data_IF_357669883725
#
_entry.id   IF_357669883725
#
_cell.length_a   1.000
_cell.length_b   1.000
_cell.length_c   1.000
_cell.angle_alpha   90.00
_cell.angle_beta   90.00
_cell.angle_gamma   90.00
#
_symmetry.space_group_name_H-M   'P 1'
#
loop_
_entity.id
_entity.type
_entity.pdbx_description
1 polymer ?
#
# COMPACT_ATOMS: atom_id res chain seq x y z
N UNK A 1 -6.91 -15.01 0.31
CA UNK A 1 -7.20 -15.76 0.22
C UNK A 1 -6.95 -17.15 1.03
N UNK A 2 -7.96 -18.00 1.67
CA UNK A 2 -7.45 -19.32 2.12
C UNK A 2 -7.13 -20.38 0.96
N UNK A 3 -7.21 -20.25 -0.43
CA UNK A 3 -7.29 -21.17 -1.23
C UNK A 3 -5.95 -20.26 -2.39
N UNK A 4 -4.90 -20.93 -2.11
CA UNK A 4 -3.64 -20.51 -2.55
C UNK A 4 -3.63 -20.09 -4.32
N UNK A 5 -2.81 -20.12 -4.93
CA UNK A 5 -2.43 -19.89 -6.36
C UNK A 5 -2.60 -21.21 -6.97
N UNK A 6 -2.51 -22.31 -6.76
CA UNK A 6 -2.72 -23.51 -6.97
C UNK A 6 -4.27 -23.76 -7.41
N UNK A 7 -5.43 -23.01 -6.61
CA UNK A 7 -6.44 -23.33 -6.47
C UNK A 7 -7.03 -22.86 -8.23
N UNK A 8 -7.29 -24.16 -9.04
CA UNK A 8 -8.00 -23.87 -10.29
C UNK A 8 -8.72 -22.57 -10.35
N UNK A 9 -9.77 -22.46 -9.68
CA UNK A 9 -10.50 -21.33 -9.37
C UNK A 9 -9.76 -19.76 -9.38
N UNK A 10 -9.01 -19.88 -8.67
CA UNK A 10 -7.97 -18.53 -9.05
C UNK A 10 -7.01 -17.80 -9.96
N UNK A 11 -6.44 -19.40 -10.63
CA UNK A 11 -5.99 -19.43 -11.76
C UNK A 11 -6.39 -19.33 -13.31
N UNK A 12 -8.29 -19.54 -13.00
CA UNK A 12 -8.84 -19.17 -14.12
C UNK A 12 -9.54 -17.75 -14.03
N UNK A 13 -9.64 -17.45 -12.65
CA UNK A 13 -10.34 -15.85 -12.90
C UNK A 13 -9.30 -15.17 -12.77
N UNK A 14 -8.07 -15.60 -13.03
CA UNK A 14 -6.49 -14.55 -13.38
C UNK A 14 -6.43 -14.20 -14.74
N UNK A 15 -6.41 -15.74 -15.17
CA UNK A 15 -6.29 -16.13 -16.36
C UNK A 15 -7.40 -15.37 -17.16
N UNK A 16 -8.84 -15.45 -17.51
CA UNK A 16 -9.97 -14.43 -17.79
C UNK A 16 -9.65 -12.77 -17.59
N UNK A 17 -9.54 -12.33 -16.52
CA UNK A 17 -9.22 -10.95 -16.03
C UNK A 17 -7.38 -10.79 -16.93
N UNK A 18 -6.95 -11.52 -17.19
CA UNK A 18 -5.77 -11.38 -18.01
C UNK A 18 -6.17 -11.06 -19.10
N UNK A 19 -6.93 -11.79 -19.86
CA UNK A 19 -7.48 -12.49 -21.25
C UNK A 19 -8.51 -11.09 -21.70
N UNK A 20 -9.24 -10.58 -20.48
CA UNK A 20 -10.51 -9.61 -20.65
C UNK A 20 -9.10 -8.01 -20.99
N UNK A 21 -8.39 -8.15 -20.13
CA UNK A 21 -7.54 -6.85 -19.85
C UNK A 21 -7.05 -6.51 -21.58
N UNK A 22 -6.32 -7.75 -22.21
CA UNK A 22 -5.91 -7.87 -23.56
C UNK A 22 -6.65 -7.52 -24.35
N UNK A 23 -7.54 -7.58 -24.20
CA UNK A 23 -8.95 -7.72 -25.04
C UNK A 23 -9.49 -6.18 -25.33
N UNK A 24 -9.76 -5.61 -24.05
CA UNK A 24 -10.18 -4.37 -24.01
C UNK A 24 -8.82 -3.41 -24.51
N UNK A 25 -7.64 -3.82 -24.17
CA UNK A 25 -6.57 -2.53 -24.87
C UNK A 25 -6.46 -3.13 -26.13
N UNK A 26 -6.67 -4.48 -26.84
CA UNK A 26 -6.78 -4.16 -28.53
C UNK A 26 -8.45 -3.90 -28.73
N UNK A 27 -9.10 -3.56 -28.02
CA UNK A 27 -10.21 -2.83 -28.90
C UNK A 27 -9.95 -1.54 -28.94
N UNK A 28 -9.80 -0.83 -27.39
CA UNK A 28 -8.89 0.38 -27.51
C UNK A 28 -8.54 1.11 -28.76
N UNK A 29 -7.13 0.06 -28.75
CA UNK A 29 -6.16 0.39 -30.01
C UNK A 29 -7.16 0.57 -31.40
N UNK A 30 -8.10 -0.22 -31.48
CA UNK A 30 -8.75 -0.16 -32.67
C UNK A 30 -9.19 1.14 -32.65
N UNK A 31 -10.28 1.35 -31.51
CA UNK A 31 -11.01 2.60 -31.83
C UNK A 31 -10.55 4.27 -32.00
N UNK A 32 -9.16 3.89 -31.93
CA UNK A 32 -8.35 5.08 -31.65
C UNK A 32 -9.10 6.25 -30.97
N UNK A 33 -9.44 7.19 -32.29
CA UNK A 33 -9.90 8.44 -31.49
C UNK A 33 -11.11 8.38 -30.51
N UNK A 34 -12.39 7.43 -31.06
CA UNK A 34 -13.24 7.03 -30.99
C UNK A 34 -13.31 6.22 -29.68
N UNK A 35 -12.22 5.81 -29.10
CA UNK A 35 -11.95 4.95 -27.85
C UNK A 35 -12.13 5.87 -26.59
N UNK A 36 -12.71 5.04 -25.48
CA UNK A 36 -13.32 5.41 -24.51
C UNK A 36 -11.87 5.84 -23.27
N UNK A 37 -10.40 5.31 -23.73
CA UNK A 37 -9.65 5.24 -23.07
C UNK A 37 -8.45 5.77 -24.12
N UNK A 38 -8.42 6.78 -24.91
CA UNK A 38 -7.61 7.08 -26.06
C UNK A 38 -5.84 6.72 -25.37
N UNK A 39 -5.25 5.80 -26.30
CA UNK A 39 -3.53 4.91 -25.80
C UNK A 39 -2.79 6.69 -26.32
N UNK A 40 -3.45 7.43 -27.03
CA UNK A 40 -2.57 8.29 -27.42
C UNK A 40 -2.35 9.61 -26.57
N UNK A 41 -3.55 9.75 -25.04
CA UNK A 41 -2.76 10.53 -24.05
C UNK A 41 -1.41 9.90 -23.45
N UNK A 42 -1.20 8.40 -23.70
CA UNK A 42 0.15 8.12 -22.59
C UNK A 42 1.33 8.63 -23.36
N UNK A 43 1.32 9.23 -24.95
CA UNK A 43 2.27 9.82 -25.91
C UNK A 43 2.75 10.66 -24.85
N UNK A 44 1.78 12.01 -24.05
CA UNK A 44 2.25 12.95 -23.45
C UNK A 44 3.05 12.24 -22.51
N UNK A 45 4.16 12.74 -21.78
CA UNK A 45 5.27 12.38 -20.63
C UNK A 45 4.83 12.80 -19.72
N UNK A 46 4.12 14.17 -19.43
CA UNK A 46 3.52 14.44 -18.41
C UNK A 46 2.80 13.45 -17.76
N UNK A 47 1.40 13.47 -19.33
CA UNK A 47 0.64 12.27 -18.59
C UNK A 47 0.50 11.13 -17.99
N UNK A 48 1.89 10.63 -18.62
CA UNK A 48 2.21 9.25 -18.41
C UNK A 48 3.20 8.94 -16.95
N UNK A 49 3.59 9.85 -16.80
CA UNK A 49 4.75 9.86 -15.49
C UNK A 49 3.62 10.30 -14.15
N UNK A 50 2.58 10.99 -14.30
CA UNK A 50 1.22 11.27 -13.49
C UNK A 50 0.61 10.03 -13.19
N UNK A 51 0.39 9.24 -14.12
CA UNK A 51 -0.61 8.17 -14.49
C UNK A 51 0.54 6.74 -13.42
N UNK A 52 2.22 7.51 -13.56
CA UNK A 52 2.76 6.24 -13.28
C UNK A 52 3.34 6.21 -11.26
N UNK A 53 3.09 7.80 -11.64
CA UNK A 53 3.24 8.10 -9.83
C UNK A 53 2.20 7.92 -9.41
N UNK A 54 0.87 8.37 -9.57
CA UNK A 54 -0.62 6.99 -9.08
C UNK A 54 -0.19 6.06 -9.09
N UNK A 55 0.09 5.25 -9.88
CA UNK A 55 0.25 3.32 -9.44
C UNK A 55 1.53 3.39 -8.43
N UNK A 56 2.30 3.99 -8.23
CA UNK A 56 3.40 3.56 -7.02
C UNK A 56 2.95 4.28 -6.18
N UNK A 57 2.59 5.19 -5.96
CA UNK A 57 1.92 6.24 -4.73
C UNK A 57 0.86 5.70 -3.87
N UNK A 58 -0.35 5.61 -4.76
CA UNK A 58 -1.48 4.76 -4.33
C UNK A 58 -1.23 3.75 -3.88
N UNK A 59 -0.63 2.44 -4.86
CA UNK A 59 -0.40 1.17 -4.15
C UNK A 59 0.13 1.21 -2.85
N UNK A 60 1.73 2.08 -2.91
CA UNK A 60 2.18 1.90 -1.22
C UNK A 60 1.39 2.50 0.06
N UNK A 61 0.19 3.81 -0.73
CA UNK A 61 -0.96 3.46 0.28
C UNK A 61 -1.76 2.67 0.75
N UNK A 62 -2.02 2.18 -0.41
CA UNK A 62 -3.08 1.37 -0.60
C UNK A 62 -2.48 -0.21 0.73
N UNK A 63 -1.21 -0.09 0.35
CA UNK A 63 -0.61 -1.39 1.55
C UNK A 63 -0.44 -1.18 2.50
N UNK A 64 -0.31 -0.06 2.71
CA UNK A 64 0.12 0.47 4.29
C UNK A 64 -1.29 0.57 4.68
N UNK A 65 -2.66 1.36 4.48
CA UNK A 65 -3.62 1.12 5.55
C UNK A 65 -4.56 -0.04 5.17
N UNK A 66 -4.03 -0.63 4.65
CA UNK A 66 -4.40 -2.52 4.43
C UNK A 66 -3.99 -3.32 5.83
N UNK A 67 -2.59 -3.26 5.77
CA UNK A 67 -1.95 -3.70 6.84
C UNK A 67 -1.40 -3.17 8.49
N UNK A 68 -1.61 -2.04 8.34
CA UNK A 68 -1.52 -1.46 9.81
C UNK A 68 -2.87 -1.68 10.28
N UNK A 69 -4.08 -1.67 10.22
CA UNK A 69 -4.48 -2.50 10.96
C UNK A 69 -4.53 -3.39 11.84
N UNK A 70 -3.77 -4.78 10.94
CA UNK A 70 -3.25 -5.93 11.33
C UNK A 70 -2.18 -5.52 12.69
N UNK A 71 -1.52 -4.78 12.60
CA UNK A 71 -0.47 -4.60 13.56
C UNK A 71 -0.81 -3.93 14.42
N UNK A 72 -1.54 -3.06 14.39
CA UNK A 72 -2.17 -2.24 15.42
C UNK A 72 -3.33 -2.98 16.44
N UNK A 73 -4.44 -4.14 15.88
CA UNK A 73 -5.28 -4.78 16.47
C UNK A 73 -4.47 -6.04 17.01
N UNK A 74 -3.61 -6.28 16.19
CA UNK A 74 -3.24 -8.19 16.74
C UNK A 74 -2.39 -7.83 17.13
N UNK A 75 -1.30 -6.83 17.19
CA UNK A 75 0.27 -7.14 17.48
C UNK A 75 0.57 -5.73 18.85
N UNK A 76 -0.03 -4.41 18.66
CA UNK A 76 -0.34 -3.68 19.56
C UNK A 76 -1.45 -3.87 20.88
N UNK A 77 -2.20 -4.70 20.14
CA UNK A 77 -3.56 -4.90 21.01
C UNK A 77 -4.44 -3.69 21.26
N UNK A 78 -4.50 -2.75 20.07
CA UNK A 78 -6.00 -1.79 19.94
C UNK A 78 -6.75 -2.26 20.06
N UNK A 79 -7.96 -2.06 20.06
CA UNK A 79 -9.76 -2.10 19.87
C UNK A 79 -9.52 -1.49 18.29
N UNK A 80 -10.42 -2.08 17.90
CA UNK A 80 -11.28 -1.48 16.30
C UNK A 80 -11.38 -0.25 15.93
N UNK A 81 -11.90 0.60 17.32
CA UNK A 81 -12.30 1.78 17.51
C UNK A 81 -10.56 2.44 17.11
N UNK A 82 -9.51 1.99 18.34
CA UNK A 82 -8.31 2.91 18.33
C UNK A 82 -7.75 2.40 17.18
N UNK A 83 -7.64 1.82 16.26
CA UNK A 83 -6.79 1.33 15.35
C UNK A 83 -7.47 2.30 14.46
N UNK A 84 -8.92 2.76 13.75
CA UNK A 84 -9.59 3.14 13.40
C UNK A 84 -9.14 4.97 13.65
N UNK A 85 -8.96 5.25 15.05
CA UNK A 85 -8.59 6.38 15.41
C UNK A 85 -7.33 7.00 15.25
N UNK A 86 -6.84 5.85 15.35
CA UNK A 86 -4.84 5.89 14.61
C UNK A 86 -4.74 6.57 12.95
N UNK A 87 -5.94 6.70 12.26
CA UNK A 87 -5.72 7.24 11.11
C UNK A 87 -6.61 8.88 11.00
N UNK A 88 -7.35 8.91 11.63
CA UNK A 88 -7.68 10.49 11.51
C UNK A 88 -6.55 11.50 11.75
N UNK A 89 -5.41 11.96 12.13
CA UNK A 89 -4.54 12.82 12.00
C UNK A 89 -4.60 13.08 10.26
N UNK A 90 -4.42 11.27 9.81
CA UNK A 90 -4.28 11.48 8.13
C UNK A 90 -5.14 12.11 7.49
N UNK A 91 -6.35 11.79 7.99
CA UNK A 91 -7.49 12.16 7.34
C UNK A 91 -7.81 13.85 7.25
N UNK A 92 -7.09 14.62 8.58
CA UNK A 92 -7.10 15.50 9.05
C UNK A 92 -6.47 16.44 8.36
N UNK A 93 -5.12 15.75 8.29
CA UNK A 93 -4.03 16.67 7.59
C UNK A 93 -3.97 16.49 6.37
N UNK A 94 -4.31 16.09 5.76
CA UNK A 94 -5.07 15.95 4.04
C UNK A 94 -6.57 16.81 4.06
N UNK A 95 -7.81 17.22 4.76
CA UNK A 95 -8.49 17.57 4.59
C UNK A 95 -7.73 19.19 4.79
N UNK A 96 -7.08 19.80 6.04
CA UNK A 96 -6.53 20.77 6.10
C UNK A 96 -5.50 21.53 5.32
N UNK A 97 -4.38 20.92 4.64
CA UNK A 97 -3.68 21.06 3.75
C UNK A 97 -4.33 20.98 1.98
N UNK A 98 -5.37 20.38 1.60
CA UNK A 98 -6.03 20.22 0.28
C UNK A 98 -5.59 21.74 -0.76
N UNK A 99 -6.25 22.74 0.73
CA UNK A 99 -5.96 23.97 -0.43
C UNK A 99 -4.75 24.42 -0.56
N UNK A 100 -3.97 24.59 0.58
CA UNK A 100 -2.98 25.27 0.44
C UNK A 100 -1.50 24.47 -0.81
N UNK A 101 -2.07 23.12 -0.79
CA UNK A 101 -1.18 21.85 -1.51
C UNK A 101 -1.62 22.67 -3.25
N UNK A 102 -3.29 22.65 -3.76
CA UNK A 102 -3.47 23.16 -4.32
C UNK A 102 -2.83 24.22 -5.71
N UNK A 103 -3.04 25.20 -4.44
CA UNK A 103 -1.89 26.72 -4.20
C UNK A 103 -0.49 26.74 -5.12
N UNK A 104 0.16 25.62 -4.21
CA UNK A 104 1.56 25.07 -4.58
C UNK A 104 1.72 25.25 -6.28
N UNK A 105 1.26 24.35 -6.78
CA UNK A 105 1.44 23.90 -8.23
C UNK A 105 1.81 25.65 -8.86
N UNK A 106 0.41 26.30 -8.67
CA UNK A 106 0.13 27.88 -9.54
C UNK A 106 1.72 28.64 -8.92
N UNK A 107 2.47 28.60 -8.34
CA UNK A 107 3.10 29.19 -7.90
C UNK A 107 4.60 28.69 -7.34
N UNK A 108 5.00 27.05 -7.92
CA UNK A 108 6.28 26.60 -8.25
C UNK A 108 5.92 25.78 -8.68
N UNK A 109 5.06 25.47 -9.77
CA UNK A 109 5.05 24.39 -10.78
C UNK A 109 4.54 23.19 -10.61
N UNK A 110 4.20 21.98 -11.38
CA UNK A 110 4.08 20.92 -11.10
C UNK A 110 4.93 19.84 -10.36
N UNK A 111 5.75 20.30 -10.88
CA UNK A 111 7.35 18.92 -10.75
C UNK A 111 7.65 19.27 -9.52
N UNK A 112 7.89 20.31 -8.45
CA UNK A 112 8.68 20.10 -7.34
C UNK A 112 7.80 19.38 -6.54
N UNK A 113 6.22 20.00 -6.43
CA UNK A 113 5.24 19.13 -4.90
C UNK A 113 5.07 17.66 -5.36
N UNK A 114 5.19 17.15 -6.33
CA UNK A 114 4.91 15.65 -7.20
C UNK A 114 6.53 15.59 -6.92
N UNK A 115 7.73 15.63 -6.60
CA UNK A 115 8.86 15.23 -6.45
C UNK A 115 9.11 15.26 -4.78
N UNK A 116 8.71 16.43 -4.14
CA UNK A 116 8.64 16.48 -2.58
C UNK A 116 8.01 15.36 -1.67
N UNK A 117 6.95 15.91 -2.51
CA UNK A 117 5.44 15.22 -1.39
C UNK A 117 5.97 13.85 -1.38
N UNK A 118 6.02 12.73 -2.43
CA UNK A 118 6.29 11.43 -2.62
C UNK A 118 7.81 11.02 -1.52
N UNK A 119 8.83 11.96 -1.40
CA UNK A 119 9.55 11.73 -0.93
C UNK A 119 9.39 11.73 0.02
N UNK A 120 8.60 12.60 1.03
CA UNK A 120 7.97 12.76 2.30
C UNK A 120 7.18 11.88 2.40
N UNK A 121 6.57 11.24 1.72
CA UNK A 121 5.72 10.45 2.27
C UNK A 121 6.47 8.77 1.80
N UNK A 122 7.62 8.54 1.91
CA UNK A 122 8.50 7.61 1.57
C UNK A 122 9.02 7.83 3.28
N UNK A 123 9.69 9.18 3.66
CA UNK A 123 10.47 9.12 4.92
C UNK A 123 9.09 8.49 6.07
N UNK A 124 8.26 9.07 5.95
CA UNK A 124 6.89 8.51 6.11
C UNK A 124 6.81 7.42 6.22
N UNK A 125 6.84 6.16 5.27
CA UNK A 125 6.62 5.00 5.62
C UNK A 125 7.93 4.51 6.26
N UNK A 126 9.00 5.02 5.98
CA UNK A 126 10.31 4.78 6.94
C UNK A 126 9.89 4.31 8.47
N UNK A 127 9.61 5.33 8.90
CA UNK A 127 9.15 5.63 10.02
C UNK A 127 8.20 4.61 10.65
N UNK A 128 7.68 3.72 9.92
CA UNK A 128 6.44 2.70 10.61
C UNK A 128 7.62 1.66 10.63
N UNK A 129 8.70 1.20 10.18
CA UNK A 129 9.60 0.41 10.71
C UNK A 129 10.56 0.21 11.71
N UNK A 130 10.03 1.09 12.50
CA UNK A 130 10.58 1.47 14.29
C UNK A 130 9.97 0.69 15.08
N UNK A 131 8.49 0.81 15.43
CA UNK A 131 7.62 0.09 16.08
C UNK A 131 7.95 -1.34 16.47
N UNK A 132 8.08 -1.96 17.10
CA UNK A 132 8.48 -3.76 17.35
C UNK A 132 6.97 -4.37 17.63
N UNK A 133 7.25 -5.45 18.22
CA UNK A 133 6.03 -6.50 18.41
C UNK A 133 5.64 -5.84 20.16
N UNK A 134 6.00 -4.87 20.60
CA UNK A 134 5.76 -4.72 21.92
C UNK A 134 4.72 -3.50 22.12
N UNK A 135 3.91 -3.59 22.32
CA UNK A 135 2.74 -2.50 22.66
C UNK A 135 3.84 -1.10 23.12
N UNK A 136 3.89 -0.14 22.20
CA UNK A 136 3.96 1.34 22.69
C UNK A 136 3.14 2.60 22.67
N UNK A 137 3.10 3.45 22.94
CA UNK A 137 2.74 4.73 23.24
C UNK A 137 2.52 4.77 21.75
N UNK A 138 1.18 5.01 21.32
CA UNK A 138 1.03 5.51 19.89
C UNK A 138 1.36 6.95 19.30
N UNK A 139 1.56 8.24 20.11
CA UNK A 139 2.47 9.33 20.31
C UNK A 139 3.43 9.68 20.05
N UNK A 140 4.41 7.97 20.11
CA UNK A 140 5.79 8.11 20.48
C UNK A 140 6.15 6.80 19.14
N UNK A 141 5.12 6.01 18.85
CA UNK A 141 5.27 5.03 17.57
C UNK A 141 5.02 5.27 16.48
N UNK A 142 3.56 5.74 16.47
CA UNK A 142 2.81 5.86 15.31
C UNK A 142 2.63 6.77 14.77
N UNK A 143 2.21 7.97 15.45
CA UNK A 143 1.82 9.35 14.80
C UNK A 143 2.91 9.93 14.49
N UNK A 144 4.41 10.38 14.75
CA UNK A 144 5.11 10.71 13.92
C UNK A 144 5.12 10.21 12.48
N UNK A 145 5.19 8.77 12.45
CA UNK A 145 5.14 8.13 10.71
C UNK A 145 3.68 8.63 10.07
N UNK A 146 2.50 8.81 10.60
CA UNK A 146 1.23 8.70 10.26
C UNK A 146 1.44 10.70 9.72
N UNK A 147 1.63 11.28 10.60
CA UNK A 147 1.77 13.14 10.32
C UNK A 147 2.58 13.41 8.94
N UNK A 148 4.02 12.96 9.20
CA UNK A 148 4.83 12.68 8.20
C UNK A 148 4.33 12.24 6.91
N UNK A 149 3.88 11.21 6.76
CA UNK A 149 3.35 10.42 5.56
C UNK A 149 2.00 11.39 4.67
N UNK A 150 1.16 11.92 6.19
CA UNK A 150 0.25 12.72 5.57
C UNK A 150 0.37 14.15 5.06
N UNK A 151 1.63 14.77 5.26
CA UNK A 151 2.15 16.01 5.11
C UNK A 151 2.90 15.85 3.18
N UNK A 152 3.20 14.43 3.41
CA UNK A 152 3.88 13.75 1.91
C UNK A 152 2.86 13.93 0.84
N UNK A 153 1.46 12.94 1.54
CA UNK A 153 0.49 13.02 0.67
C UNK A 153 -0.37 13.91 0.51
N UNK A 154 -0.72 15.05 1.40
CA UNK A 154 -1.11 16.22 1.06
C UNK A 154 -0.45 16.82 0.01
N UNK A 155 1.02 17.27 -0.02
CA UNK A 155 1.96 17.56 -1.00
C UNK A 155 1.56 16.58 -2.12
N UNK A 156 1.09 15.89 -2.38
CA UNK A 156 1.01 14.64 -4.17
C UNK A 156 -0.32 15.21 -4.19
N UNK A 157 -1.36 14.67 -3.74
CA UNK A 157 -2.79 14.48 -3.94
C UNK A 157 -3.64 15.53 -4.97
N UNK A 158 -3.30 16.88 -4.76
CA UNK A 158 -3.72 17.86 -5.13
C UNK A 158 -3.07 18.58 -6.20
N UNK A 159 -1.91 18.49 -6.39
CA UNK A 159 -1.03 18.78 -7.30
C UNK A 159 -0.81 17.62 -8.32
N UNK A 160 -1.37 16.73 -8.05
CA UNK A 160 -0.78 15.21 -8.94
C UNK A 160 -2.94 15.60 -9.53
N UNK A 161 -3.87 15.99 -9.28
CA UNK A 161 -5.00 15.38 -10.17
C UNK A 161 -4.91 16.93 -10.84
N UNK A 162 -4.71 18.01 -10.34
CA UNK A 162 -4.71 19.32 -11.78
C UNK A 162 -3.30 18.95 -12.75
N UNK A 163 -2.38 18.14 -12.68
CA UNK A 163 -1.20 17.71 -13.45
C UNK A 163 -1.59 16.67 -14.50
N UNK A 164 -2.35 15.68 -14.09
CA UNK A 164 -3.51 15.33 -14.68
C UNK A 164 -4.20 15.49 -15.79
N UNK A 165 -4.82 16.27 -15.23
CA UNK A 165 -5.88 16.96 -16.23
C UNK A 165 -5.64 18.34 -16.89
N UNK A 166 -4.70 18.82 -16.47
CA UNK A 166 -3.50 19.91 -17.21
C UNK A 166 -2.61 19.29 -17.99
N UNK A 167 -2.66 18.10 -18.28
CA UNK A 167 -1.71 17.55 -19.45
C UNK A 167 -2.28 16.75 -20.61
N UNK A 168 -3.74 17.42 -20.87
CA UNK A 168 -4.42 17.05 -21.85
C UNK A 168 -5.12 18.49 -22.15
N UNK A 169 -5.72 18.25 -23.28
CA UNK A 169 -6.76 19.33 -23.82
C UNK A 169 -8.11 19.41 -22.74
N UNK A 170 -8.54 20.44 -22.42
CA UNK A 170 -9.39 20.84 -21.65
C UNK A 170 -10.73 19.59 -22.21
N UNK A 171 -11.36 19.57 -23.19
CA UNK A 171 -12.13 18.61 -23.92
C UNK A 171 -12.32 17.23 -23.31
N UNK A 172 -10.99 16.55 -22.93
CA UNK A 172 -10.54 15.36 -22.48
C UNK A 172 -10.31 15.30 -21.50
N UNK A 173 -10.11 16.16 -20.12
CA UNK A 173 -10.14 15.98 -19.03
C UNK A 173 -10.64 15.48 -18.31
N UNK A 174 -11.79 15.25 -18.44
CA UNK A 174 -12.77 14.54 -17.74
C UNK A 174 -11.81 12.74 -18.01
N UNK A 175 -11.89 12.79 -19.24
CA UNK A 175 -11.17 10.99 -19.88
C UNK A 175 -9.62 10.84 -18.73
N UNK A 176 -8.83 11.81 -18.61
CA UNK A 176 -7.78 11.83 -18.04
C UNK A 176 -7.78 11.30 -16.93
N UNK A 177 -9.39 12.53 -15.80
CA UNK A 177 -9.50 11.89 -14.42
C UNK A 177 -10.04 10.64 -14.32
N UNK A 178 -11.13 9.88 -15.15
CA UNK A 178 -11.31 8.56 -15.52
C UNK A 178 -9.91 7.66 -15.39
N UNK A 179 -9.24 7.72 -16.33
CA UNK A 179 -7.89 6.70 -16.13
C UNK A 179 -6.99 7.17 -14.91
N UNK A 180 -7.05 8.18 -14.37
CA UNK A 180 -6.18 8.19 -13.37
C UNK A 180 -6.72 7.42 -12.25
N UNK A 181 -8.03 7.98 -11.90
CA UNK A 181 -9.33 6.98 -10.54
C UNK A 181 -8.73 5.21 -11.28
N UNK A 182 -9.21 5.46 -12.57
CA UNK A 182 -9.02 3.67 -12.57
C UNK A 182 -7.67 3.08 -12.53
N UNK A 183 -6.42 3.85 -12.66
CA UNK A 183 -5.32 3.62 -12.19
C UNK A 183 -4.83 3.47 -10.81
N UNK A 184 -5.38 4.48 -10.16
CA UNK A 184 -5.13 4.49 -8.69
C UNK A 184 -5.75 3.44 -7.94
N UNK A 185 -7.31 3.14 -8.19
CA UNK A 185 -7.76 1.45 -7.74
C UNK A 185 -7.44 0.39 -8.11
N UNK A 186 -6.76 0.67 -9.39
CA UNK A 186 -5.74 -0.82 -10.10
C UNK A 186 -4.21 -1.13 -9.09
N UNK A 187 -3.95 0.46 -9.23
CA UNK A 187 -2.68 0.29 -8.04
C UNK A 187 -3.08 -0.77 -6.52
N UNK A 188 -4.16 -0.19 -5.74
CA UNK A 188 -4.81 -0.31 -4.52
C UNK A 188 -4.50 -2.08 -4.82
N UNK A 189 -5.65 -2.63 -5.37
CA UNK A 189 -5.96 -3.84 -5.73
C UNK A 189 -4.75 -4.91 -5.45
N UNK A 190 -3.90 -4.44 -6.92
CA UNK A 190 -2.39 -4.89 -7.37
C UNK A 190 -1.40 -4.95 -6.03
N UNK A 191 -1.35 -4.09 -5.17
CA UNK A 191 -0.49 -4.17 -3.97
C UNK A 191 -0.79 -4.66 -2.62
N UNK A 192 -2.11 -5.08 -2.60
CA UNK A 192 -2.71 -5.90 -1.64
C UNK A 192 -2.51 -6.85 -2.12
N UNK A 193 -2.63 -7.30 -3.43
CA UNK A 193 -2.53 -9.03 -3.65
C UNK A 193 -1.09 -9.29 -3.81
N UNK A 194 -0.27 -8.55 -4.18
CA UNK A 194 1.50 -8.64 -3.86
C UNK A 194 1.94 -8.77 -2.71
N UNK A 195 1.27 -7.39 -2.25
CA UNK A 195 2.21 -7.38 -0.78
C UNK A 195 1.36 -8.36 0.20
N UNK A 196 0.14 -8.96 0.22
CA UNK A 196 -0.18 -10.07 0.87
C UNK A 196 0.88 -11.26 0.25
N UNK A 197 0.76 -11.60 -0.20
CA UNK A 197 2.24 -12.90 -0.87
C UNK A 197 3.11 -12.66 0.28
N UNK A 198 3.58 -11.65 -0.17
CA UNK A 198 5.23 -10.78 0.38
C UNK A 198 5.06 -11.36 1.86
N UNK A 199 3.85 -10.75 2.88
CA UNK A 199 3.83 -10.63 4.27
C UNK A 199 3.54 -11.74 4.58
N UNK A 200 3.04 -12.43 4.05
CA UNK A 200 2.12 -14.22 4.09
C UNK A 200 3.56 -15.29 4.32
N UNK A 201 4.65 -15.29 3.11
CA UNK A 201 6.13 -15.62 2.89
C UNK A 201 6.86 -15.35 4.14
N UNK A 202 7.09 -13.82 4.16
CA UNK A 202 8.11 -13.27 5.12
C UNK A 202 7.39 -13.86 6.82
N UNK A 203 6.01 -14.04 6.99
CA UNK A 203 5.65 -14.45 7.83
C UNK A 203 5.91 -15.83 8.42
N UNK A 204 5.87 -16.53 7.55
CA UNK A 204 5.77 -18.13 7.07
C UNK A 204 7.16 -18.37 7.63
N UNK A 205 8.23 -18.03 6.97
CA UNK A 205 9.51 -18.46 7.17
C UNK A 205 9.77 -17.68 8.62
N UNK A 206 9.71 -16.58 9.39
CA UNK A 206 9.68 -16.30 10.07
C UNK A 206 9.86 -17.02 11.39
N UNK A 207 8.12 -17.28 11.48
CA UNK A 207 7.08 -18.30 12.46
C UNK A 207 7.87 -19.51 12.56
N UNK A 208 8.14 -19.97 11.40
CA UNK A 208 8.83 -21.73 11.61
C UNK A 208 9.94 -21.19 12.27
N UNK A 209 11.03 -20.36 12.25
CA UNK A 209 11.99 -20.31 12.56
C UNK A 209 12.26 -20.49 13.91
N UNK A 210 11.36 -19.38 14.56
CA UNK A 210 11.01 -19.28 16.01
C UNK A 210 10.12 -20.01 16.72
N UNK A 211 9.41 -21.36 16.04
CA UNK A 211 8.27 -21.94 16.52
C UNK A 211 10.06 -23.47 16.68
N UNK A 212 11.11 -23.77 16.11
CA UNK A 212 12.08 -24.61 16.06
C UNK A 212 12.50 -24.69 17.39
N UNK A 213 12.85 -23.65 17.93
CA UNK A 213 13.62 -24.11 19.58
C UNK A 213 12.66 -24.18 20.47
N UNK A 214 11.19 -24.24 20.52
CA UNK A 214 9.90 -24.54 21.31
C UNK A 214 9.60 -25.69 21.09
N UNK A 215 9.64 -26.60 22.42
CA UNK A 215 9.54 -27.58 22.61
C UNK A 215 7.84 -28.23 22.63
N UNK A 216 7.38 -27.57 21.70
CA UNK A 216 5.74 -27.67 21.22
C UNK A 216 5.66 -29.78 21.04
N UNK A 217 4.41 -29.84 21.46
CA UNK A 217 3.72 -31.29 20.61
C UNK A 217 3.22 -30.99 19.47
N UNK A 218 3.50 -32.52 18.70
CA UNK A 218 3.52 -32.15 17.24
C UNK A 218 1.93 -32.18 16.93
N UNK A 219 0.97 -32.39 17.80
CA UNK A 219 -0.47 -32.09 17.32
C UNK A 219 -0.06 -30.47 17.82
N UNK A 220 -0.18 -29.68 18.52
CA UNK A 220 0.37 -28.22 18.63
C UNK A 220 0.96 -27.76 17.00
N UNK A 221 1.94 -28.28 16.80
CA UNK A 221 2.81 -27.93 15.93
C UNK A 221 2.51 -27.73 14.75
N UNK A 222 1.30 -29.19 14.31
CA UNK A 222 0.40 -28.81 13.01
C UNK A 222 -0.41 -28.35 12.94
N UNK A 223 -1.16 -28.13 14.16
CA UNK A 223 -2.09 -27.00 13.99
C UNK A 223 -1.67 -25.24 13.57
N UNK A 224 -0.89 -25.09 14.76
CA UNK A 224 0.36 -23.76 14.45
C UNK A 224 0.16 -23.70 12.86
N UNK A 225 1.01 -25.03 12.31
CA UNK A 225 1.04 -24.75 10.77
C UNK A 225 0.16 -24.79 10.04
N UNK A 226 -1.22 -25.11 10.19
CA UNK A 226 -2.43 -25.18 9.04
C UNK A 226 -2.93 -23.72 9.34
N UNK A 227 -2.44 -22.77 10.61
CA UNK A 227 -3.10 -21.36 10.75
C UNK A 227 -1.93 -20.85 9.92
N UNK A 228 -0.66 -20.75 9.61
CA UNK A 228 -0.16 -19.72 8.88
C UNK A 228 -0.79 -18.42 8.30
N UNK A 229 -1.35 -18.77 7.58
CA UNK A 229 -2.03 -18.17 6.58
C UNK A 229 -3.19 -16.78 7.02
N UNK A 230 -3.73 -17.23 8.07
CA UNK A 230 -3.93 -16.68 9.48
C UNK A 230 -2.83 -15.51 9.92
N UNK A 231 -2.08 -15.01 9.66
CA UNK A 231 -0.70 -13.47 9.75
C UNK A 231 -0.93 -13.88 11.63
N UNK A 232 -0.76 -12.41 11.74
CA UNK A 232 -1.03 -12.58 13.31
C UNK A 232 -2.22 -12.92 14.24
N UNK A 233 -3.14 -12.87 13.24
CA UNK A 233 -4.34 -13.80 13.75
C UNK A 233 -4.08 -14.99 14.44
N UNK A 234 -3.09 -15.60 14.28
CA UNK A 234 -2.61 -16.67 15.15
C UNK A 234 -2.82 -16.73 16.11
N UNK A 235 -3.37 -17.89 17.26
CA UNK A 235 -3.54 -17.98 18.72
C UNK A 235 -2.84 -19.23 19.15
N UNK A 236 -2.41 -19.27 20.31
CA UNK A 236 -1.93 -20.15 20.76
C UNK A 236 -2.49 -21.62 20.99
N UNK A 237 -2.58 -22.90 21.08
CA UNK A 237 -3.62 -23.94 21.32
C UNK A 237 -3.56 -23.72 23.12
N UNK A 238 -4.77 -23.73 23.20
CA UNK A 238 -5.47 -23.67 24.63
C UNK A 238 -4.90 -24.67 25.73
N UNK A 239 -4.05 -25.77 24.67
CA UNK A 239 -3.78 -26.89 25.83
C UNK A 239 -2.15 -26.67 26.16
N UNK A 240 -1.32 -25.62 25.84
CA UNK A 240 0.07 -25.24 26.35
C UNK A 240 -0.15 -24.73 27.71
N UNK A 241 1.25 -25.21 28.02
CA UNK A 241 1.09 -24.12 29.36
C UNK A 241 1.51 -22.90 29.42
N UNK A 242 0.98 -21.88 30.11
CA UNK A 242 0.89 -20.57 29.92
C UNK A 242 2.53 -19.59 29.31
N UNK A 243 3.66 -20.53 29.84
CA UNK A 243 4.89 -20.07 29.25
C UNK A 243 4.94 -20.11 27.88
N UNK A 244 4.61 -21.11 27.43
CA UNK A 244 4.76 -21.52 25.77
C UNK A 244 3.91 -20.65 25.10
N UNK A 245 2.20 -20.56 25.62
CA UNK A 245 1.42 -19.79 24.71
C UNK A 245 1.91 -18.23 24.85
N UNK A 246 2.58 -17.52 25.82
CA UNK A 246 3.34 -16.17 25.57
C UNK A 246 4.63 -16.46 24.75
N UNK A 247 5.28 -17.71 24.55
CA UNK A 247 6.02 -17.49 23.52
C UNK A 247 5.94 -17.78 22.73
N UNK A 248 4.62 -18.32 22.25
CA UNK A 248 4.28 -18.90 20.97
C UNK A 248 3.66 -17.56 20.28
N UNK A 249 2.46 -16.60 21.02
CA UNK A 249 2.33 -15.22 21.17
C UNK A 249 3.40 -14.14 20.55
N UNK A 250 4.37 -13.80 21.26
CA UNK A 250 5.28 -13.43 21.17
C UNK A 250 6.44 -13.60 19.55
N UNK A 251 6.33 -14.98 18.94
CA UNK A 251 7.29 -15.50 18.29
C UNK A 251 5.90 -14.61 16.85
N UNK A 252 4.61 -14.69 17.19
CA UNK A 252 3.09 -14.32 16.21
C UNK A 252 3.66 -13.27 16.02
N UNK A 253 3.76 -11.98 16.79
CA UNK A 253 3.81 -10.99 17.01
C UNK A 253 5.14 -10.46 16.11
N UNK A 254 6.59 -10.76 16.31
CA UNK A 254 7.38 -10.71 15.95
C UNK A 254 8.03 -11.00 14.66
N UNK A 255 6.99 -12.31 13.78
CA UNK A 255 7.18 -12.74 12.88
C UNK A 255 6.11 -11.64 11.82
N UNK A 256 5.29 -11.06 12.69
CA UNK A 256 4.38 -10.08 11.70
C UNK A 256 5.00 -8.94 11.41
N UNK A 257 5.41 -8.32 12.67
CA UNK A 257 6.65 -7.51 12.29
C UNK A 257 7.05 -6.96 11.23
N UNK A 258 8.09 -8.17 11.30
CA UNK A 258 9.19 -8.83 10.46
C UNK A 258 8.47 -8.74 9.21
N UNK A 259 7.63 -9.51 8.73
CA UNK A 259 6.86 -8.85 7.46
C UNK A 259 6.10 -8.13 6.67
N UNK A 260 5.45 -7.32 8.12
CA UNK A 260 5.19 -6.23 7.88
C UNK A 260 6.25 -4.45 7.67
N UNK A 261 7.29 -4.91 8.38
CA UNK A 261 8.49 -4.01 7.82
C UNK A 261 8.92 -4.24 6.68
N UNK A 262 8.87 -5.25 6.07
CA UNK A 262 9.21 -6.16 4.59
C UNK A 262 8.35 -4.98 3.54
N UNK A 263 6.75 -5.11 3.84
CA UNK A 263 5.94 -4.21 3.44
C UNK A 263 6.02 -2.70 3.16
N UNK A 264 6.28 -2.48 4.40
CA UNK A 264 7.13 -0.90 4.44
C UNK A 264 7.80 -0.43 3.45
N UNK A 265 8.84 -1.55 3.57
CA UNK A 265 10.19 -1.32 2.63
C UNK A 265 9.81 -0.95 0.98
N UNK A 266 8.91 -1.80 0.63
CA UNK A 266 8.08 -1.98 -0.47
C UNK A 266 7.46 -0.55 -0.40
N UNK A 267 6.64 -0.07 0.04
CA UNK A 267 6.10 1.07 0.09
C UNK A 267 6.63 2.35 -0.17
N UNK A 268 7.53 2.43 0.82
CA UNK A 268 8.76 3.39 0.70
C UNK A 268 9.71 3.75 -0.44
N UNK A 269 9.76 2.59 -1.22
CA UNK A 269 10.56 2.36 -2.54
C UNK A 269 9.87 2.63 -3.71
N UNK A 270 8.31 2.24 -3.64
CA UNK A 270 7.34 2.70 -4.46
C UNK A 270 7.58 4.14 -4.32
N UNK A 271 6.67 4.87 -3.09
CA UNK A 271 6.76 6.23 -3.20
C UNK A 271 7.78 6.78 -3.47
N UNK A 272 9.62 6.47 -3.29
CA UNK A 272 10.45 7.29 -4.29
C UNK A 272 10.24 6.50 -5.59
N UNK A 273 9.93 5.48 -6.18
CA UNK A 273 9.53 5.50 -7.23
C UNK A 273 8.50 6.41 -7.82
N UNK A 274 7.47 6.93 -7.72
CA UNK A 274 6.65 7.96 -7.70
C UNK A 274 7.47 9.51 -7.79
N UNK A 275 8.03 9.63 -6.87
CA UNK A 275 9.34 10.92 -6.88
C UNK A 275 10.50 11.42 -8.17
N UNK A 276 10.77 9.30 -8.55
CA UNK A 276 11.40 9.34 -9.67
C UNK A 276 10.76 9.50 -11.13
N UNK A 277 9.55 9.40 -11.18
CA UNK A 277 8.97 9.16 -12.27
C UNK A 277 8.05 11.24 -12.55
N UNK A 278 7.95 11.55 -11.22
CA UNK A 278 7.94 12.59 -11.46
C UNK A 278 8.90 13.83 -11.85
N UNK A 279 9.90 13.07 -11.57
CA UNK A 279 11.37 14.33 -11.72
C UNK A 279 11.48 13.58 -13.14
N UNK A 280 11.46 12.87 -13.93
CA UNK A 280 12.38 12.36 -15.26
C UNK A 280 11.15 13.08 -16.03
N UNK A 281 9.51 13.11 -15.63
CA UNK A 281 8.28 12.55 -16.90
C UNK A 281 7.70 13.45 -17.05
N UNK A 282 7.39 14.17 -15.03
CA UNK A 282 6.86 15.32 -15.22
C UNK A 282 7.52 16.84 -15.97
N UNK A 283 6.85 17.74 -16.78
CA UNK A 283 7.29 18.74 -17.29
C UNK A 283 6.70 19.79 -16.50
N UNK A 284 7.53 21.07 -16.22
CA UNK A 284 7.03 22.35 -15.67
C UNK A 284 6.70 23.33 -17.12
N UNK A 285 5.11 22.89 -17.15
CA UNK A 285 4.23 24.27 -18.17
C UNK A 285 4.40 25.56 -17.91
#
# INVERSE_FOLDING_TARGET
>A
GARGFADARVAVSLGAGFALLVVFVFVEHRRGARAMVPLSLFRSRTFAGANLLTLCLYGALSGLLFFLPFDLIQVQGYSPTEAGAALVPFVLTMFLLSRWAGGLVRRRGARLPLVIGPVVTAGGFALFMLPGSRAGSYWTSFFPAVMLMSFGMAASVAPLTTTVMGAVEGRRAGVASGINNAVSRTAGLVAIAVLGVVITGVFARNFDSRLRPLNLPEEARAELASRRSSLAAVRAPEQLDEETRLAVGRAVGDSFVAGFRVVILICAALALASALSAWLLIEDA
#
